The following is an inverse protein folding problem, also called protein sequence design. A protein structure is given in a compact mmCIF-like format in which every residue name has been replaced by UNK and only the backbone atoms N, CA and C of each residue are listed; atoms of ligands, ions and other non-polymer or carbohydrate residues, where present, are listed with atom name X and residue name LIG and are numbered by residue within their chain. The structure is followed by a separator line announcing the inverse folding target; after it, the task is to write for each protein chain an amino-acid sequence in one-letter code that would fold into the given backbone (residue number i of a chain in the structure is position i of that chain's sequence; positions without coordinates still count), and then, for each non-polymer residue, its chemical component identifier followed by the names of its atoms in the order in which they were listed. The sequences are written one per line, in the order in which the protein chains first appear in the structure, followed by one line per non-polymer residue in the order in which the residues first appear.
data_IF_560389634697
#
_entry.id   IF_560389634697
#
_cell.length_a   1.000
_cell.length_b   1.000
_cell.length_c   1.000
_cell.angle_alpha   90.00
_cell.angle_beta   90.00
_cell.angle_gamma   90.00
#
_symmetry.space_group_name_H-M   'P 1'
#
loop_
_entity.id
_entity.type
_entity.pdbx_description
1 polymer ?
#
# COMPACT_ATOMS: atom_id res chain seq x y z
N UNK A 1 17.34 5.36 1.14
CA UNK A 1 18.58 5.41 1.59
C UNK A 1 18.52 6.40 2.85
N UNK A 2 18.30 7.62 2.49
CA UNK A 2 18.25 8.55 3.46
C UNK A 2 17.97 7.49 5.43
N UNK A 3 16.87 7.16 5.72
CA UNK A 3 15.94 6.78 5.96
C UNK A 3 17.22 5.05 6.82
N UNK A 4 17.57 4.21 5.92
CA UNK A 4 18.07 3.44 6.27
C UNK A 4 19.41 4.18 6.81
N UNK A 5 20.27 5.16 6.70
CA UNK A 5 21.30 5.96 6.95
C UNK A 5 20.65 6.71 8.07
N UNK A 6 20.02 6.39 9.08
CA UNK A 6 19.39 7.26 10.14
C UNK A 6 18.75 9.19 10.15
N UNK A 7 19.09 9.28 8.78
CA UNK A 7 19.09 11.00 8.50
C UNK A 7 17.51 10.98 8.32
N UNK A 8 16.74 10.47 9.53
CA UNK A 8 15.31 10.62 9.43
C UNK A 8 15.09 12.01 8.76
N UNK A 9 15.00 13.30 9.74
CA UNK A 9 15.08 14.83 9.03
C UNK A 9 14.76 14.75 7.62
N UNK A 10 16.15 14.13 7.28
CA UNK A 10 16.13 14.70 5.44
C UNK A 10 15.75 13.66 4.74
N UNK A 11 14.95 12.22 5.41
CA UNK A 11 13.83 11.62 4.89
C UNK A 11 12.47 12.57 4.98
N UNK A 12 12.14 12.63 5.75
CA UNK A 12 10.75 13.68 5.61
C UNK A 12 10.61 14.42 4.71
N UNK A 13 12.26 15.65 4.77
CA UNK A 13 12.42 16.38 3.58
C UNK A 13 11.96 15.93 2.44
N UNK A 14 12.53 15.09 2.13
CA UNK A 14 12.24 14.59 0.60
C UNK A 14 10.79 13.67 0.53
N UNK A 15 9.78 13.56 1.34
CA UNK A 15 8.65 13.14 1.38
C UNK A 15 7.95 14.65 1.17
N UNK A 16 8.41 15.63 2.39
CA UNK A 16 7.40 16.89 2.50
C UNK A 16 7.33 17.48 0.79
N UNK A 17 8.70 17.26 0.11
CA UNK A 17 8.98 17.99 -1.29
C UNK A 17 7.49 17.23 -2.56
N UNK A 18 7.59 15.97 -1.98
CA UNK A 18 6.38 15.17 -3.28
C UNK A 18 5.20 15.64 -2.35
N UNK A 19 4.84 15.81 -1.43
CA UNK A 19 3.63 16.01 -0.34
C UNK A 19 2.95 17.86 -0.97
N UNK A 20 4.21 18.46 -0.83
CA UNK A 20 4.06 20.09 -1.12
C UNK A 20 3.89 20.11 -3.05
N UNK A 21 4.23 19.34 -3.59
CA UNK A 21 3.42 19.33 -5.21
C UNK A 21 2.31 19.32 -4.77
N UNK A 22 1.07 18.57 -4.81
CA UNK A 22 -0.42 18.55 -4.79
C UNK A 22 -1.41 19.81 -3.12
N UNK A 23 -0.17 20.16 -2.06
CA UNK A 23 -0.84 21.38 -1.46
C UNK A 23 -1.01 20.60 -0.17
N UNK A 24 -0.35 19.73 0.12
CA UNK A 24 -0.49 18.49 1.30
C UNK A 24 0.67 19.36 2.36
N UNK A 25 0.12 19.71 3.77
CA UNK A 25 1.06 19.45 4.62
C UNK A 25 2.10 18.58 4.81
N UNK A 26 3.41 18.79 5.56
CA UNK A 26 4.38 17.94 5.59
C UNK A 26 4.12 16.80 6.80
N UNK A 27 4.58 16.25 6.68
CA UNK A 27 4.97 14.63 6.59
C UNK A 27 4.50 14.04 8.29
N UNK A 28 5.66 14.73 9.58
CA UNK A 28 5.14 14.82 10.43
C UNK A 28 4.44 15.70 11.07
N UNK A 29 4.33 17.17 10.52
CA UNK A 29 2.77 17.49 10.83
C UNK A 29 1.80 17.31 10.74
N UNK A 30 1.74 16.33 9.74
CA UNK A 30 0.33 15.85 9.47
C UNK A 30 0.30 14.56 10.33
N UNK A 31 1.46 13.96 11.12
CA UNK A 31 1.01 12.96 12.15
C UNK A 31 1.81 12.78 13.05
N UNK A 32 1.29 13.90 13.90
CA UNK A 32 1.99 14.35 15.18
C UNK A 32 1.88 13.40 16.76
N UNK A 33 1.14 12.88 16.06
CA UNK A 33 1.35 11.39 17.38
C UNK A 33 2.32 9.82 17.02
N UNK A 34 2.84 9.72 15.74
CA UNK A 34 3.46 9.33 15.39
C UNK A 34 5.05 9.04 15.80
N UNK A 35 5.70 10.13 16.13
CA UNK A 35 6.97 10.23 16.54
C UNK A 35 8.46 10.03 15.42
N UNK A 36 7.45 10.62 14.08
CA UNK A 36 8.17 10.32 12.99
C UNK A 36 10.00 10.90 12.61
N UNK A 37 10.04 11.97 13.65
CA UNK A 37 11.66 12.34 13.70
C UNK A 37 12.86 11.65 14.70
N UNK A 38 11.84 10.58 15.18
CA UNK A 38 12.87 9.81 16.35
C UNK A 38 12.57 8.73 16.29
N UNK A 39 11.48 8.29 16.12
CA UNK A 39 11.27 6.76 15.55
C UNK A 39 11.47 6.49 13.85
N UNK A 40 12.12 5.88 14.31
CA UNK A 40 12.78 5.16 12.57
C UNK A 40 12.00 4.18 11.90
N UNK A 41 11.33 3.20 12.79
CA UNK A 41 10.32 2.18 12.66
C UNK A 41 8.75 2.86 11.67
N UNK A 42 8.62 4.19 12.76
CA UNK A 42 7.53 4.34 12.34
C UNK A 42 7.08 4.82 10.99
N UNK A 43 8.69 6.06 11.14
CA UNK A 43 8.70 6.77 9.57
C UNK A 43 8.58 5.52 8.56
N UNK A 44 9.46 4.52 8.42
CA UNK A 44 9.13 3.72 7.97
C UNK A 44 8.19 3.51 7.03
N UNK A 45 7.17 2.88 8.10
CA UNK A 45 5.88 2.69 8.10
C UNK A 45 5.00 3.96 7.20
N UNK A 46 5.33 5.01 7.82
CA UNK A 46 4.62 6.16 6.94
C UNK A 46 5.29 6.54 5.33
N UNK A 47 6.79 6.60 5.02
CA UNK A 47 7.26 6.31 3.96
C UNK A 47 6.59 5.54 2.87
N UNK A 48 6.36 4.14 3.83
CA UNK A 48 5.55 3.00 2.73
C UNK A 48 4.07 3.33 2.49
N UNK A 49 3.33 3.58 3.74
CA UNK A 49 1.84 4.39 3.18
C UNK A 49 2.29 5.45 2.31
N UNK A 50 2.82 6.34 2.26
CA UNK A 50 3.13 7.58 1.28
C UNK A 50 3.39 7.40 0.07
N UNK A 51 4.35 6.23 -0.26
CA UNK A 51 4.88 5.61 -1.44
C UNK A 51 3.13 4.56 -2.05
N UNK A 52 2.63 3.50 -0.91
CA UNK A 52 1.28 3.15 -1.50
C UNK A 52 0.06 4.00 -2.31
N UNK A 53 0.04 5.34 -1.94
CA UNK A 53 -0.76 6.28 -1.63
C UNK A 53 -0.37 6.63 -3.61
N UNK A 54 0.87 7.45 -3.35
CA UNK A 54 1.50 8.22 -4.57
C UNK A 54 1.68 7.17 -5.58
N UNK A 55 1.52 5.97 -5.49
CA UNK A 55 2.25 5.25 -6.61
C UNK A 55 1.32 4.02 -6.48
N UNK A 56 0.05 4.10 -6.43
CA UNK A 56 -0.69 3.30 -6.04
C UNK A 56 -1.34 2.34 -7.32
N UNK A 57 -0.94 2.89 -8.78
CA UNK A 57 -0.73 2.12 -9.80
C UNK A 57 0.16 1.66 -11.15
N UNK A 58 1.55 1.80 -10.18
CA UNK A 58 2.96 1.60 -10.61
C UNK A 58 3.54 0.76 -10.22
N UNK A 59 2.64 -0.92 -9.74
CA UNK A 59 3.49 -1.61 -9.37
C UNK A 59 4.81 -1.74 -8.56
N UNK A 60 4.35 -1.14 -7.99
CA UNK A 60 5.72 -0.32 -7.11
C UNK A 60 5.49 -1.38 -5.44
N UNK A 61 4.12 -1.49 -5.34
CA UNK A 61 4.13 -2.24 -3.68
C UNK A 61 4.60 -2.92 -3.63
N UNK A 62 4.45 -3.89 -4.46
CA UNK A 62 5.00 -5.77 -4.46
C UNK A 62 5.99 -5.46 -4.25
N UNK A 63 6.84 -4.53 -4.74
CA UNK A 63 8.44 -4.84 -4.42
C UNK A 63 8.94 -4.32 -3.21
N UNK A 64 8.28 -2.86 -2.56
CA UNK A 64 8.64 -2.30 -1.31
C UNK A 64 7.97 -3.57 -0.25
N UNK A 65 7.11 -4.38 -0.19
CA UNK A 65 6.87 -5.30 0.96
C UNK A 65 7.99 -6.10 0.51
N UNK A 66 8.27 -6.81 -0.73
CA UNK A 66 9.44 -7.57 -0.47
C UNK A 66 10.66 -7.12 0.34
N UNK A 67 11.17 -6.01 -0.42
CA UNK A 67 12.18 -5.01 -0.19
C UNK A 67 12.60 -5.05 1.40
N UNK A 68 11.31 -4.79 1.93
CA UNK A 68 11.60 -4.62 3.48
C UNK A 68 10.59 -5.79 4.18
N UNK A 69 10.70 -7.20 3.88
CA UNK A 69 10.42 -7.99 3.98
C UNK A 69 8.99 -8.23 4.87
N UNK A 70 7.57 -7.40 4.36
CA UNK A 70 6.86 -7.12 5.20
C UNK A 70 5.58 -8.40 4.86
N UNK A 71 6.05 -9.22 5.12
CA UNK A 71 5.16 -10.89 5.16
C UNK A 71 3.56 -10.08 5.84
N UNK A 72 3.58 -9.56 6.64
CA UNK A 72 2.53 -8.92 7.31
C UNK A 72 1.25 -8.01 6.81
N UNK A 73 1.83 -7.46 5.90
CA UNK A 73 1.33 -6.80 4.72
C UNK A 73 0.51 -7.20 3.72
N UNK A 74 1.62 -8.68 3.62
CA UNK A 74 0.37 -9.58 2.04
C UNK A 74 -0.59 -10.78 3.03
N UNK A 75 -0.33 -10.42 4.42
CA UNK A 75 -1.71 -11.30 5.00
C UNK A 75 -2.88 -10.32 5.21
N UNK A 76 -3.31 -9.23 4.95
CA UNK A 76 -3.93 -8.27 5.48
C UNK A 76 -4.83 -8.18 4.56
N UNK A 77 -6.15 -8.73 5.02
CA UNK A 77 -7.35 -8.83 3.89
C UNK A 77 -8.05 -7.28 3.33
N UNK A 78 -8.25 -7.77 1.74
CA UNK A 78 -8.56 -6.27 0.99
C UNK A 78 -9.76 -5.99 1.92
N UNK A 79 -10.22 -4.45 1.22
CA UNK A 79 -11.34 -3.98 1.95
C UNK A 79 -12.03 -3.57 0.60
N UNK A 80 -13.38 -3.58 0.45
CA UNK A 80 -14.16 -2.77 -0.05
C UNK A 80 -14.52 -1.53 0.51
N UNK A 81 -15.47 -0.31 -0.52
CA UNK A 81 -16.07 0.56 0.05
C UNK A 81 -17.35 0.85 -0.43
N UNK A 82 -18.52 0.36 0.28
CA UNK A 82 -20.08 0.74 -0.30
C UNK A 82 -20.04 2.30 0.14
N UNK A 83 -20.75 3.16 -0.97
CA UNK A 83 -21.04 4.13 -1.05
C UNK A 83 -22.57 4.48 -0.96
N UNK A 84 -23.28 4.81 -0.03
CA UNK A 84 -25.02 5.17 0.17
C UNK A 84 -24.99 6.85 0.41
N UNK A 85 -26.08 7.04 -0.42
CA UNK A 85 -26.71 8.74 -0.65
C UNK A 85 -27.39 8.62 1.07
N UNK A 86 -27.02 10.20 1.47
CA UNK A 86 -28.28 10.51 2.22
C UNK A 86 -29.19 10.91 2.63
N UNK A 87 -29.18 11.54 0.93
CA UNK A 87 -30.89 11.31 0.84
C UNK A 87 -32.14 10.82 0.51
N UNK A 88 -31.82 9.61 1.14
CA UNK A 88 -32.80 8.58 1.20
C UNK A 88 -33.08 7.84 -0.52
N UNK A 89 -32.30 8.28 -1.29
CA UNK A 89 -32.15 8.11 -2.67
C UNK A 89 -32.03 6.26 -2.89
N UNK A 90 -31.52 5.62 -1.92
CA UNK A 90 -31.51 4.03 -2.20
C UNK A 90 -31.14 2.82 -1.27
N UNK A 91 -31.64 2.26 -0.57
CA UNK A 91 -31.13 1.35 0.31
C UNK A 91 -30.09 0.56 0.21
N UNK A 92 -29.83 0.46 -1.89
CA UNK A 92 -28.63 -0.04 -2.34
C UNK A 92 -27.52 1.17 -2.57
N UNK A 93 -26.25 0.26 -2.13
CA UNK A 93 -25.00 0.99 -3.06
C UNK A 93 -24.72 1.90 -4.20
N UNK A 94 -24.67 3.09 -4.60
CA UNK A 94 -24.43 3.48 -5.24
C UNK A 94 -23.10 3.16 -6.23
N UNK A 95 -23.72 2.93 -7.09
CA UNK A 95 -23.02 1.83 -8.48
C UNK A 95 -21.66 3.01 -9.28
N UNK A 96 -22.32 4.50 -9.36
CA UNK A 96 -21.46 5.93 -10.16
C UNK A 96 -21.97 5.46 -11.20
N UNK A 97 -23.11 4.72 -11.91
CA UNK A 97 -23.12 5.10 -13.43
C UNK A 97 -24.42 5.19 -13.63
N UNK A 98 -24.99 6.31 -12.64
CA UNK A 98 -26.51 6.55 -13.34
C UNK A 98 -26.45 7.93 -12.46
N UNK A 99 -26.96 8.88 -12.99
CA UNK A 99 -27.06 10.39 -12.78
C UNK A 99 -25.80 11.39 -13.01
N UNK A 100 -26.26 12.69 -13.57
CA UNK A 100 -25.51 13.64 -13.73
C UNK A 100 -24.99 14.00 -12.61
N UNK A 101 -23.51 14.47 -12.00
CA UNK A 101 -22.66 14.24 -11.25
C UNK A 101 -22.63 16.50 -10.79
N UNK A 102 -23.86 17.06 -11.79
CA UNK A 102 -23.94 17.81 -11.49
C UNK A 102 -25.45 17.63 -10.54
N UNK A 103 -26.54 17.00 -10.25
CA UNK A 103 -27.66 16.57 -9.87
C UNK A 103 -27.28 16.32 -8.86
N UNK A 104 -26.44 15.66 -8.13
CA UNK A 104 -25.77 15.53 -6.70
C UNK A 104 -24.85 15.88 -6.38
N UNK A 105 -24.88 17.28 -5.37
CA UNK A 105 -23.64 17.65 -4.68
C UNK A 105 -22.05 16.84 -4.48
N UNK A 106 -20.96 16.92 -4.70
CA UNK A 106 -20.63 15.74 -4.52
C UNK A 106 -19.85 16.29 -3.79
N UNK A 107 -20.14 16.75 -2.18
CA UNK A 107 -19.63 16.81 -0.81
C UNK A 107 -19.77 15.42 0.12
N UNK A 108 -18.56 15.58 0.20
CA UNK A 108 -18.37 14.05 1.45
C UNK A 108 -19.46 13.81 2.61
N UNK A 109 -20.14 15.08 3.12
CA UNK A 109 -20.81 14.86 3.37
C UNK A 109 -22.15 14.31 3.45
N UNK A 110 -22.41 14.02 1.65
CA UNK A 110 -23.80 14.00 0.90
C UNK A 110 -24.09 12.43 1.22
N UNK A 111 -22.92 11.32 1.76
CA UNK A 111 -22.65 10.17 1.34
C UNK A 111 -22.41 9.08 3.00
N UNK A 112 -22.84 8.66 2.76
CA UNK A 112 -22.62 7.33 4.06
C UNK A 112 -21.44 6.25 3.60
N UNK A 113 -20.39 5.87 4.44
CA UNK A 113 -19.75 4.90 3.74
C UNK A 113 -19.58 3.63 4.62
N UNK A 114 -19.79 2.46 3.89
CA UNK A 114 -19.62 1.64 4.96
C UNK A 114 -18.63 0.33 3.95
N UNK A 115 -17.52 0.31 5.04
CA UNK A 115 -16.25 -1.00 4.63
C UNK A 115 -16.61 -2.04 4.57
N UNK A 116 -15.95 -2.93 4.42
CA UNK A 116 -16.37 -4.53 3.84
C UNK A 116 -15.20 -5.35 3.34
N UNK A 117 -14.89 -6.10 4.24
CA UNK A 117 -14.15 -7.53 3.59
C UNK A 117 -14.25 -8.06 1.98
N UNK A 118 -13.62 -7.97 1.33
CA UNK A 118 -13.45 -8.56 0.05
C UNK A 118 -13.36 -9.88 0.40
N UNK A 119 -14.41 -10.85 0.17
CA UNK A 119 -14.80 -12.47 0.29
C UNK A 119 -14.60 -13.02 -1.06
N UNK A 120 -13.77 -14.01 -1.08
CA UNK A 120 -13.61 -14.67 -2.67
C UNK A 120 -12.46 -14.06 -3.96
N UNK A 121 -11.53 -13.33 -3.08
CA UNK A 121 -10.60 -13.35 -4.07
C UNK A 121 -9.70 -14.37 -4.66
N UNK A 122 -9.53 -14.13 -5.69
CA UNK A 122 -8.65 -15.42 -6.60
C UNK A 122 -7.50 -15.26 -6.40
N UNK A 123 -6.62 -14.64 -5.54
CA UNK A 123 -5.55 -14.27 -5.14
C UNK A 123 -5.44 -14.68 -3.23
N UNK A 124 -4.79 -16.53 -3.66
CA UNK A 124 -4.76 -17.57 -2.32
C UNK A 124 -3.96 -17.22 -1.99
N UNK A 125 -2.38 -16.86 -2.87
CA UNK A 125 -1.23 -16.78 -1.41
C UNK A 125 -1.17 -15.59 -0.70
N UNK A 126 -2.31 -14.32 -0.61
CA UNK A 126 -2.32 -13.60 0.42
C UNK A 126 -1.97 -14.16 1.89
N UNK A 127 -2.87 -15.39 2.10
CA UNK A 127 -3.28 -16.00 3.56
C UNK A 127 -2.03 -16.95 3.59
N UNK A 128 -1.17 -17.03 2.62
CA UNK A 128 -0.06 -17.81 2.72
C UNK A 128 1.32 -17.99 2.50
N UNK A 129 1.65 -16.30 2.82
CA UNK A 129 2.73 -15.89 1.80
C UNK A 129 3.98 -17.00 2.73
N UNK A 130 4.71 -17.63 2.04
CA UNK A 130 6.01 -18.19 2.00
C UNK A 130 7.23 -17.67 1.92
N UNK A 131 7.64 -17.31 2.81
CA UNK A 131 9.34 -16.64 3.12
C UNK A 131 9.98 -17.03 1.63
N UNK A 132 10.00 -17.93 1.18
CA UNK A 132 10.93 -18.29 -0.32
C UNK A 132 10.48 -17.39 -1.39
N UNK A 133 9.46 -16.41 -1.82
CA UNK A 133 9.06 -15.68 -2.22
C UNK A 133 9.43 -14.15 -2.17
N UNK A 134 10.38 -13.94 -1.01
CA UNK A 134 11.36 -13.30 -0.91
C UNK A 134 12.51 -12.86 -2.05
N UNK A 135 12.79 -14.06 -2.22
CA UNK A 135 13.55 -14.47 -3.55
C UNK A 135 12.90 -14.98 -4.68
N UNK A 136 13.21 -14.57 -6.06
CA UNK A 136 12.69 -15.31 -7.03
C UNK A 136 13.78 -16.53 -7.54
N UNK A 137 13.25 -17.82 -7.83
CA UNK A 137 13.55 -19.02 -8.16
C UNK A 137 14.59 -18.69 -9.35
N UNK A 138 15.65 -19.25 -9.44
CA UNK A 138 16.54 -19.62 -10.35
C UNK A 138 15.81 -20.23 -11.15
N UNK A 139 16.14 -20.44 -12.69
CA UNK A 139 15.32 -21.24 -13.95
C UNK A 139 16.23 -22.26 -13.52
N UNK A 140 15.27 -23.63 -13.36
CA UNK A 140 16.58 -24.88 -13.50
C UNK A 140 17.26 -25.56 -14.14
N UNK A 141 16.98 -24.64 -15.68
CA UNK A 141 18.15 -24.84 -16.70
C UNK A 141 19.86 -24.37 -16.39
N UNK A 142 19.31 -22.95 -15.87
CA UNK A 142 20.43 -22.10 -14.83
C UNK A 142 21.03 -23.24 -13.96
N UNK A 143 20.10 -23.85 -12.84
CA UNK A 143 20.87 -24.68 -11.80
C UNK A 143 21.92 -25.35 -12.21
N UNK A 144 21.59 -26.22 -13.65
CA UNK A 144 21.67 -27.65 -13.83
C UNK A 144 23.24 -26.83 -14.89
N UNK A 145 23.52 -26.32 -15.11
CA UNK A 145 24.49 -26.09 -16.21
C UNK A 145 26.01 -26.26 -15.22
N UNK A 146 25.50 -26.51 -13.99
CA UNK A 146 26.83 -27.32 -13.39
C UNK A 146 28.07 -26.35 -12.91
N UNK A 147 28.05 -25.03 -13.03
CA UNK A 147 29.23 -24.12 -12.58
C UNK A 147 29.02 -23.38 -11.14
N UNK A 148 28.50 -24.30 -10.44
CA UNK A 148 28.15 -24.08 -8.88
C UNK A 148 26.90 -23.17 -8.65
N UNK A 149 26.32 -22.34 -9.52
CA UNK A 149 24.73 -21.85 -9.52
C UNK A 149 24.42 -23.09 -8.40
N UNK A 150 23.59 -22.19 -7.08
CA UNK A 150 22.76 -23.28 -6.04
C UNK A 150 21.36 -22.20 -6.00
N UNK A 151 20.08 -23.16 -5.59
CA UNK A 151 18.88 -22.39 -5.86
C UNK A 151 19.13 -21.45 -4.88
N UNK A 152 17.61 -20.41 -4.82
CA UNK A 152 18.19 -19.30 -3.70
C UNK A 152 16.74 -20.33 -2.46
N UNK A 153 17.02 -20.07 -1.14
CA UNK A 153 16.88 -20.76 -0.10
C UNK A 153 15.08 -21.21 0.26
N UNK A 154 14.92 -22.39 0.27
CA UNK A 154 13.66 -22.67 -0.10
C UNK A 154 12.49 -22.98 -1.41
N UNK A 155 13.50 -22.88 -2.57
CA UNK A 155 13.24 -23.49 -3.94
C UNK A 155 14.20 -24.61 -4.10
N UNK A 156 13.31 -25.77 -4.66
CA UNK A 156 13.95 -27.14 -5.02
C UNK A 156 14.23 -26.79 -6.49
#
# INVERSE_FOLDING_TARGET
ILHAKGDLQKAIDQGDIVRARVGLGGLAKCNPTKNLTTDKNALLEEILRERACELGLEDVRFFDMIRYKRADLFQKKLHGLKVYRNDGGGNKPWSGTSGNASEYPNKPSNFKYEVFELKNIARTWWSNFNPKWYLAAFPPSEVNKGYGLTQNPGWK
#
